data_IF_062193076795
#
_entry.id   IF_062193076795
#
_cell.length_a   1.000
_cell.length_b   1.000
_cell.length_c   1.000
_cell.angle_alpha   90.00
_cell.angle_beta   90.00
_cell.angle_gamma   90.00
#
_symmetry.space_group_name_H-M   'P 1'
#
loop_
_entity.id
_entity.type
_entity.pdbx_description
1 polymer ?
#
# COMPACT_ATOMS: atom_id res chain seq x y z
N UNK A 1 16.15 -7.46 45.44
CA UNK A 1 16.38 -7.10 44.31
C UNK A 1 15.57 -8.65 43.87
N UNK A 2 14.78 -8.10 42.78
CA UNK A 2 13.58 -9.03 42.15
C UNK A 2 14.13 -9.67 40.68
N UNK A 3 14.49 -11.35 41.11
CA UNK A 3 14.47 -11.60 39.49
C UNK A 3 13.50 -11.87 38.76
N UNK A 4 13.41 -11.25 37.29
CA UNK A 4 12.21 -11.98 36.24
C UNK A 4 12.84 -11.26 35.10
N UNK A 5 12.05 -11.87 34.18
CA UNK A 5 12.22 -11.52 32.47
C UNK A 5 11.43 -10.27 32.13
N UNK A 6 11.28 -9.17 32.35
CA UNK A 6 10.43 -8.27 32.05
C UNK A 6 10.96 -7.51 30.64
N UNK A 7 12.53 -8.24 30.60
CA UNK A 7 13.00 -7.75 28.60
C UNK A 7 12.74 -8.53 27.87
N UNK A 8 11.68 -9.82 28.24
CA UNK A 8 11.06 -10.63 27.12
C UNK A 8 9.99 -10.20 26.27
N UNK A 9 10.71 -9.76 24.84
CA UNK A 9 10.03 -8.87 23.92
C UNK A 9 9.19 -9.52 23.10
N UNK A 10 8.53 -11.13 24.01
CA UNK A 10 7.82 -11.77 22.89
C UNK A 10 6.17 -11.43 22.18
N UNK A 11 5.96 -10.23 23.09
CA UNK A 11 4.56 -8.85 23.50
C UNK A 11 4.42 -8.67 22.05
N UNK A 12 6.16 -7.89 21.70
CA UNK A 12 6.02 -7.09 20.63
C UNK A 12 6.37 -7.76 19.22
N UNK A 13 7.07 -9.09 19.84
CA UNK A 13 7.16 -10.12 18.78
C UNK A 13 5.59 -10.53 18.09
N UNK A 14 4.80 -10.82 18.50
CA UNK A 14 3.54 -11.31 18.11
C UNK A 14 2.83 -10.12 17.55
N UNK A 15 2.82 -9.17 18.26
CA UNK A 15 2.18 -7.93 18.07
C UNK A 15 2.74 -6.82 16.49
N UNK A 16 3.90 -7.35 16.03
CA UNK A 16 4.47 -6.88 15.19
C UNK A 16 4.37 -8.27 13.95
N UNK A 17 4.14 -9.49 14.33
CA UNK A 17 4.09 -10.75 13.40
C UNK A 17 2.19 -10.28 12.58
N UNK A 18 1.48 -10.12 13.70
CA UNK A 18 0.06 -9.72 13.44
C UNK A 18 -0.62 -8.26 12.85
N UNK A 19 0.57 -7.47 12.59
CA UNK A 19 0.24 -6.18 12.01
C UNK A 19 1.08 -6.46 10.27
N UNK A 20 1.96 -7.41 10.19
CA UNK A 20 2.33 -7.95 9.03
C UNK A 20 1.52 -8.22 8.90
N UNK A 21 -0.03 -9.30 8.95
CA UNK A 21 -0.94 -10.43 8.26
C UNK A 21 -1.92 -9.12 8.02
N UNK A 22 -1.94 -8.65 8.68
CA UNK A 22 -2.91 -6.81 8.23
C UNK A 22 -2.98 -6.48 7.54
N UNK A 23 -1.43 -6.08 7.30
CA UNK A 23 -0.61 -5.11 6.02
C UNK A 23 -0.46 -5.98 4.52
N UNK A 24 -0.30 -7.07 5.01
CA UNK A 24 -0.30 -7.85 3.50
C UNK A 24 -1.77 -8.35 3.31
N UNK A 25 -2.63 -8.27 4.12
CA UNK A 25 -4.02 -9.02 3.91
C UNK A 25 -5.21 -7.68 3.07
N UNK A 26 -4.71 -6.43 3.49
CA UNK A 26 -4.84 -5.32 3.24
C UNK A 26 -4.40 -5.29 1.41
N UNK A 27 -3.31 -5.03 1.42
CA UNK A 27 -2.73 -5.06 0.11
C UNK A 27 -3.04 -6.36 -0.90
N UNK A 28 -3.43 -7.53 -0.48
CA UNK A 28 -4.03 -8.28 -1.16
C UNK A 28 -5.08 -7.53 -1.45
N UNK A 29 -6.01 -6.78 -1.33
CA UNK A 29 -7.15 -6.23 -1.76
C UNK A 29 -6.95 -5.22 -2.49
N UNK A 30 -5.85 -3.96 -1.91
CA UNK A 30 -5.77 -3.04 -2.97
C UNK A 30 -5.01 -3.99 -4.36
N UNK A 31 -3.93 -4.61 -4.35
CA UNK A 31 -3.82 -5.33 -5.80
C UNK A 31 -5.61 -5.94 -6.92
N UNK A 32 -6.32 -6.05 -5.83
CA UNK A 32 -7.32 -6.90 -6.91
C UNK A 32 -8.19 -5.50 -7.28
N UNK A 33 -8.06 -4.39 -6.77
CA UNK A 33 -8.59 -2.84 -6.95
C UNK A 33 -7.73 -2.81 -7.93
N UNK A 34 -6.74 -2.81 -8.41
CA UNK A 34 -5.46 -2.32 -9.28
C UNK A 34 -6.80 -3.26 -10.41
N UNK A 35 -6.44 -4.25 -10.35
CA UNK A 35 -6.60 -5.55 -11.52
C UNK A 35 -8.33 -5.26 -11.79
N UNK A 36 -9.36 -4.86 -11.08
CA UNK A 36 -10.57 -4.14 -11.61
C UNK A 36 -10.29 -3.08 -11.78
N UNK A 37 -9.65 -1.89 -11.41
CA UNK A 37 -9.93 -1.06 -12.59
C UNK A 37 -9.24 -1.05 -13.72
N UNK A 38 -8.34 -1.56 -14.38
CA UNK A 38 -7.36 -1.94 -15.16
C UNK A 38 -8.07 -2.85 -16.03
N UNK A 39 -9.09 -3.36 -15.85
CA UNK A 39 -9.47 -4.60 -16.37
C UNK A 39 -11.08 -3.85 -17.24
N UNK A 40 -11.47 -3.89 -18.67
CA UNK A 40 -12.46 -3.81 -19.15
C UNK A 40 -13.96 -4.29 -18.68
N UNK A 41 -13.30 -6.02 -18.87
CA UNK A 41 -14.39 -6.44 -17.93
C UNK A 41 -15.14 -6.60 -16.89
N UNK A 42 -14.10 -5.59 -15.97
CA UNK A 42 -14.73 -5.45 -14.55
C UNK A 42 -14.79 -4.18 -13.46
N UNK A 43 -14.37 -2.99 -14.82
CA UNK A 43 -13.93 -1.49 -14.56
C UNK A 43 -15.45 -0.80 -14.64
N UNK A 44 -16.41 -1.15 -15.23
CA UNK A 44 -17.62 -0.18 -15.96
C UNK A 44 -17.24 1.12 -16.68
N UNK A 45 -17.30 0.23 -17.96
CA UNK A 45 -16.88 1.46 -18.95
C UNK A 45 -15.61 2.23 -19.16
N UNK A 46 -14.73 1.93 -18.08
CA UNK A 46 -13.39 2.71 -18.11
C UNK A 46 -12.82 1.95 -19.71
N UNK A 47 -11.63 2.75 -20.21
CA UNK A 47 -10.84 2.39 -21.31
C UNK A 47 -9.84 1.03 -20.39
N UNK A 48 -9.31 -0.36 -21.68
CA UNK A 48 -8.21 -0.62 -20.99
C UNK A 48 -7.19 -0.48 -20.37
N UNK A 49 -6.83 -0.38 -19.35
CA UNK A 49 -5.77 0.19 -18.12
C UNK A 49 -5.49 1.85 -18.13
N UNK A 50 -7.04 1.90 -18.15
CA UNK A 50 -6.99 3.43 -18.09
C UNK A 50 -6.60 4.64 -19.18
N UNK A 51 -6.07 3.60 -19.92
CA UNK A 51 -5.73 4.23 -21.37
C UNK A 51 -6.91 4.33 -22.58
N UNK A 52 -7.33 6.21 -22.27
CA UNK A 52 -8.24 6.67 -23.07
C UNK A 52 -7.56 7.04 -24.54
N UNK A 53 -6.52 7.62 -24.67
CA UNK A 53 -5.83 8.17 -25.90
C UNK A 53 -5.33 7.02 -26.43
N UNK A 54 -5.35 6.49 -27.69
CA UNK A 54 -5.06 5.23 -29.08
C UNK A 54 -4.78 4.34 -28.05
N UNK A 55 -5.64 3.60 -27.52
CA UNK A 55 -5.35 2.20 -26.80
C UNK A 55 -4.78 1.07 -27.72
N UNK A 56 -4.09 0.10 -27.42
CA UNK A 56 -3.24 -1.44 -28.36
C UNK A 56 -2.29 0.09 -28.51
N UNK A 57 -1.96 1.16 -29.40
CA UNK A 57 -0.48 1.72 -29.55
C UNK A 57 0.28 2.09 -28.08
N UNK A 58 -0.80 1.98 -27.15
CA UNK A 58 -0.14 2.92 -25.68
C UNK A 58 -0.57 1.89 -24.73
N UNK A 59 0.05 2.17 -23.60
CA UNK A 59 0.12 0.65 -22.79
C UNK A 59 -0.53 1.13 -21.10
N UNK A 60 -1.03 3.03 -21.45
CA UNK A 60 -1.26 3.57 -20.09
C UNK A 60 -1.11 2.63 -18.62
N UNK A 61 -1.65 2.37 -18.01
CA UNK A 61 -1.00 2.40 -16.28
C UNK A 61 -1.00 0.30 -16.45
N UNK A 62 -1.26 0.05 -17.37
CA UNK A 62 -0.75 -1.59 -17.54
C UNK A 62 0.85 -1.90 -16.91
N UNK A 63 1.81 -0.50 -17.02
CA UNK A 63 3.05 -1.33 -16.94
C UNK A 63 2.97 -1.06 -14.99
N UNK A 64 2.19 -0.22 -14.19
CA UNK A 64 2.47 0.26 -13.16
C UNK A 64 1.83 -1.27 -12.31
N UNK A 65 0.89 -2.40 -12.87
CA UNK A 65 0.09 -3.47 -12.07
C UNK A 65 1.32 -4.39 -12.10
N UNK A 66 2.49 -4.40 -12.78
CA UNK A 66 3.19 -5.34 -12.68
C UNK A 66 4.32 -5.29 -11.36
N UNK A 67 4.40 -4.27 -11.06
CA UNK A 67 5.20 -3.26 -9.73
C UNK A 67 4.43 -3.79 -8.47
N UNK A 68 3.01 -2.93 -8.26
CA UNK A 68 1.84 -3.39 -7.69
C UNK A 68 1.70 -4.95 -7.10
N UNK A 69 1.73 -5.96 -8.04
CA UNK A 69 2.17 -7.54 -7.86
C UNK A 69 3.16 -8.36 -7.60
N UNK A 70 4.40 -8.07 -8.29
CA UNK A 70 5.54 -7.90 -7.73
C UNK A 70 5.85 -7.60 -6.41
N UNK A 71 5.54 -6.54 -5.87
CA UNK A 71 5.86 -6.00 -4.52
C UNK A 71 4.29 -6.90 -3.46
N UNK A 72 3.27 -7.14 -4.03
CA UNK A 72 2.42 -8.06 -3.09
C UNK A 72 3.12 -9.34 -3.09
N UNK A 73 3.34 -9.84 -3.97
CA UNK A 73 4.45 -11.25 -4.16
C UNK A 73 5.30 -10.55 -3.20
N UNK A 74 6.11 -10.50 -2.97
CA UNK A 74 7.29 -10.20 -2.03
C UNK A 74 6.87 -10.00 -0.54
N UNK A 75 5.48 -8.97 -0.43
CA UNK A 75 5.52 -8.88 1.53
C UNK A 75 4.82 -10.16 1.51
N UNK A 76 3.98 -10.75 0.84
CA UNK A 76 3.53 -12.38 0.77
C UNK A 76 4.82 -13.15 1.66
N UNK A 77 5.36 -13.15 0.62
CA UNK A 77 6.89 -14.05 1.11
C UNK A 77 7.31 -13.70 2.14
N UNK A 78 7.72 -12.22 2.55
CA UNK A 78 8.18 -12.02 3.66
C UNK A 78 7.27 -12.62 5.26
N UNK A 79 5.96 -12.49 4.87
CA UNK A 79 4.99 -12.48 5.78
C UNK A 79 4.93 -13.70 7.33
N UNK A 80 6.16 -15.19 7.34
CA UNK A 80 6.61 -15.69 7.61
C UNK A 80 6.85 -15.14 9.32
N UNK A 81 5.91 -15.67 10.43
CA UNK A 81 6.06 -15.75 11.83
C UNK A 81 7.33 -15.38 12.78
N UNK A 82 8.43 -14.12 12.77
CA UNK A 82 9.11 -14.67 14.11
C UNK A 82 9.23 -14.68 15.00
N UNK A 83 8.17 -14.39 15.49
CA UNK A 83 8.06 -14.89 17.41
C UNK A 83 7.76 -16.50 17.54
N UNK A 84 7.67 -17.55 16.65
CA UNK A 84 7.91 -19.06 16.85
C UNK A 84 9.53 -19.41 16.45
N UNK A 85 9.90 -18.29 15.60
CA UNK A 85 11.14 -18.90 15.47
C UNK A 85 12.57 -19.13 16.58
N UNK A 86 12.03 -19.47 17.58
CA UNK A 86 12.88 -19.39 18.58
C UNK A 86 14.45 -20.48 18.45
N UNK A 87 15.36 -20.20 18.67
CA UNK A 87 16.95 -20.54 19.08
C UNK A 87 17.49 -20.80 20.33
N UNK A 88 18.14 -21.26 20.58
CA UNK A 88 18.84 -21.26 22.15
C UNK A 88 20.07 -20.52 21.82
N UNK A 89 20.74 -19.79 22.79
CA UNK A 89 22.04 -19.42 22.69
C UNK A 89 22.73 -19.34 24.25
N UNK A 90 23.98 -18.81 24.09
CA UNK A 90 24.68 -18.77 25.54
C UNK A 90 24.79 -19.85 26.29
N UNK A 91 25.23 -21.08 26.05
CA UNK A 91 25.02 -22.47 26.03
C UNK A 91 23.67 -22.58 27.00
N UNK A 92 22.62 -22.71 26.32
CA UNK A 92 21.51 -22.38 26.66
C UNK A 92 20.75 -21.61 27.91
N UNK A 93 21.88 -21.14 28.17
CA UNK A 93 21.24 -19.71 29.18
C UNK A 93 20.07 -18.66 28.40
N UNK A 94 20.16 -18.38 27.02
CA UNK A 94 18.97 -17.99 26.41
C UNK A 94 18.29 -19.28 25.68
N UNK A 95 17.38 -19.80 26.51
CA UNK A 95 16.96 -20.94 25.56
C UNK A 95 15.34 -20.42 25.30
N UNK A 96 15.12 -19.67 25.29
CA UNK A 96 13.47 -19.27 24.82
C UNK A 96 13.60 -17.33 24.24
N UNK A 97 13.58 -17.34 22.82
CA UNK A 97 13.97 -15.59 22.73
C UNK A 97 12.76 -15.66 21.78
N UNK A 98 12.70 -13.85 21.57
CA UNK A 98 11.56 -13.64 20.79
C UNK A 98 11.78 -13.17 19.37
N UNK A 99 12.73 -12.94 18.83
CA UNK A 99 13.06 -12.06 17.84
C UNK A 99 12.26 -10.36 17.24
N UNK A 100 11.75 -10.11 18.69
CA UNK A 100 11.48 -8.95 18.62
C UNK A 100 11.39 -7.63 17.58
N UNK A 101 12.56 -7.67 17.23
CA UNK A 101 13.64 -6.54 16.77
C UNK A 101 13.28 -7.07 15.28
N UNK A 102 13.83 -8.56 15.00
CA UNK A 102 13.89 -8.71 13.35
C UNK A 102 12.11 -9.07 13.18
N UNK A 103 11.33 -9.19 13.62
CA UNK A 103 9.85 -8.90 13.53
C UNK A 103 9.43 -7.34 13.61
N UNK A 104 9.53 -6.43 13.87
CA UNK A 104 9.45 -5.22 13.70
C UNK A 104 10.22 -4.44 12.66
N UNK A 105 11.57 -4.91 12.25
CA UNK A 105 12.17 -4.77 11.12
C UNK A 105 11.27 -5.09 9.89
N UNK A 106 11.07 -6.32 9.77
CA UNK A 106 10.46 -6.75 8.34
C UNK A 106 9.17 -6.07 8.41
N UNK A 107 8.57 -6.11 9.41
CA UNK A 107 7.15 -5.26 9.81
C UNK A 107 7.12 -3.61 8.81
N UNK A 108 8.18 -2.81 9.18
CA UNK A 108 8.37 -1.91 8.56
C UNK A 108 8.79 -1.88 7.40
N UNK A 109 9.48 -2.69 6.71
CA UNK A 109 10.12 -3.00 5.24
C UNK A 109 8.59 -3.36 4.64
N UNK A 110 7.52 -4.20 5.19
CA UNK A 110 6.54 -4.52 4.56
C UNK A 110 5.50 -3.43 4.46
N UNK A 111 5.32 -2.79 5.56
CA UNK A 111 4.82 -1.22 5.46
C UNK A 111 5.40 -0.25 4.05
N UNK A 112 6.91 -0.33 4.03
CA UNK A 112 7.20 0.23 2.74
C UNK A 112 6.51 0.05 1.52
N UNK A 113 6.65 -1.37 1.20
CA UNK A 113 5.82 -2.00 0.09
C UNK A 113 4.44 -1.91 0.53
N UNK A 114 3.54 -1.47 1.31
CA UNK A 114 2.19 -1.10 0.95
C UNK A 114 2.24 0.06 0.37
N UNK A 115 3.30 1.26 0.86
CA UNK A 115 3.31 2.68 0.56
C UNK A 115 3.33 2.47 -1.08
N UNK A 116 3.97 1.76 -1.83
CA UNK A 116 3.56 1.91 -3.18
C UNK A 116 2.79 1.29 -3.69
N UNK A 117 2.14 -0.06 -2.94
CA UNK A 117 0.98 -1.10 -3.63
C UNK A 117 -0.40 -0.02 -4.01
N UNK A 118 -0.13 0.79 -2.25
CA UNK A 118 -1.51 1.88 -2.25
C UNK A 118 -1.30 3.42 -3.22
N UNK A 119 -0.17 3.80 -3.17
CA UNK A 119 0.38 4.76 -4.26
C UNK A 119 0.07 4.80 -5.86
N UNK A 120 -0.07 3.45 -6.19
CA UNK A 120 -0.07 2.96 -7.59
C UNK A 120 -1.82 3.02 -7.64
N UNK A 121 -2.35 2.43 -6.52
CA UNK A 121 -4.04 2.22 -6.67
C UNK A 121 -4.45 3.68 -6.77
N UNK A 122 -3.94 4.66 -5.93
CA UNK A 122 -4.02 5.88 -6.03
C UNK A 122 -4.58 6.63 -7.30
N UNK A 123 -3.25 6.48 -8.20
CA UNK A 123 -3.17 6.93 -9.22
C UNK A 123 -3.93 6.31 -10.04
N UNK A 124 -4.21 4.68 -9.95
CA UNK A 124 -5.39 4.70 -10.65
C UNK A 124 -6.83 4.97 -10.71
N UNK A 125 -6.91 4.99 -9.38
CA UNK A 125 -8.36 5.68 -8.91
C UNK A 125 -8.46 7.45 -9.26
N UNK A 126 -7.44 8.29 -9.81
CA UNK A 126 -7.56 9.58 -9.75
C UNK A 126 -7.28 9.19 -11.51
N UNK A 127 -6.83 8.43 -12.42
CA UNK A 127 -7.21 8.63 -13.52
C UNK A 127 -8.56 8.22 -13.96
N UNK A 128 -9.02 7.21 -13.35
CA UNK A 128 -10.10 6.42 -13.87
C UNK A 128 -11.25 7.81 -13.04
N UNK A 129 -11.06 8.82 -12.08
CA UNK A 129 -12.50 9.76 -11.86
C UNK A 129 -11.82 10.89 -12.90
N UNK A 130 -10.91 11.44 -13.51
CA UNK A 130 -10.35 11.86 -14.50
C UNK A 130 -11.35 11.46 -15.95
N UNK A 131 -11.43 10.23 -16.06
CA UNK A 131 -12.57 9.95 -17.28
C UNK A 131 -13.76 9.82 -16.80
N UNK A 132 -14.36 9.36 -16.32
CA UNK A 132 -15.48 9.68 -15.61
C UNK A 132 -16.24 11.26 -15.09
N UNK A 133 -15.28 11.87 -14.62
CA UNK A 133 -16.01 13.40 -14.49
C UNK A 133 -15.50 13.53 -12.68
N UNK A 134 -14.82 14.40 -12.46
CA UNK A 134 -14.28 14.88 -11.56
C UNK A 134 -15.87 15.70 -10.61
N UNK A 135 -16.72 15.89 -11.41
CA UNK A 135 -17.44 16.83 -10.77
C UNK A 135 -18.32 15.69 -9.85
N UNK A 136 -18.78 14.27 -9.98
CA UNK A 136 -19.62 13.37 -8.97
C UNK A 136 -18.44 12.89 -7.89
N UNK A 137 -17.41 13.71 -7.97
CA UNK A 137 -16.50 13.21 -6.51
C UNK A 137 -16.84 13.75 -4.77
N UNK A 138 -17.01 12.62 -3.66
CA UNK A 138 -17.44 13.90 -2.27
C UNK A 138 -16.41 14.70 -2.42
N UNK A 139 -16.38 15.66 -1.22
CA UNK A 139 -14.87 16.51 -0.85
C UNK A 139 -13.84 15.81 -0.46
N UNK A 140 -14.31 14.80 0.09
CA UNK A 140 -12.87 13.92 0.77
C UNK A 140 -12.06 13.48 -1.01
N UNK A 141 -12.69 12.72 -1.27
CA UNK A 141 -12.20 12.24 -2.43
C UNK A 141 -11.48 13.50 -3.34
N UNK A 142 -12.38 14.17 -3.97
CA UNK A 142 -12.12 15.59 -4.28
C UNK A 142 -10.64 16.23 -4.36
N UNK A 143 -10.52 16.21 -3.05
CA UNK A 143 -8.85 17.14 -2.53
C UNK A 143 -7.95 16.07 -2.77
N UNK A 144 -8.21 14.82 -2.17
CA UNK A 144 -7.47 13.81 -2.55
C UNK A 144 -6.94 13.40 -4.32
N UNK A 145 -7.77 13.79 -4.94
CA UNK A 145 -7.86 14.11 -6.44
C UNK A 145 -7.20 14.90 -6.80
N UNK A 146 -6.84 15.64 -6.23
CA UNK A 146 -6.41 17.23 -6.47
C UNK A 146 -4.80 17.59 -5.52
N UNK A 147 -4.66 16.57 -5.05
CA UNK A 147 -3.60 16.63 -4.47
C UNK A 147 -2.26 15.64 -5.23
N UNK A 148 -2.45 14.51 -5.29
CA UNK A 148 -2.33 13.47 -6.80
C UNK A 148 -2.03 14.51 -7.78
N UNK A 149 -2.92 15.27 -8.55
CA UNK A 149 -3.10 16.30 -9.82
C UNK A 149 -1.83 17.31 -9.88
N UNK A 150 -1.45 17.40 -8.25
CA UNK A 150 -0.39 18.10 -8.74
C UNK A 150 0.96 17.94 -8.56
N UNK A 151 1.33 16.60 -8.14
CA UNK A 151 1.89 15.29 -8.80
C UNK A 151 1.75 14.81 -10.06
N UNK A 152 1.18 14.04 -9.92
CA UNK A 152 1.08 13.24 -11.35
C UNK A 152 -0.09 14.35 -12.31
N UNK A 153 0.32 14.86 -13.66
CA UNK A 153 -0.76 15.12 -14.45
C UNK A 153 -1.73 13.91 -14.89
N UNK A 154 -2.94 14.36 -15.81
CA UNK A 154 -3.32 13.53 -16.77
C UNK A 154 -2.75 12.50 -17.48
N UNK A 155 -2.57 11.29 -17.15
CA UNK A 155 -1.78 10.16 -18.33
C UNK A 155 -2.45 10.71 -19.56
N UNK A 156 -2.60 11.08 -20.65
CA UNK A 156 -2.95 11.43 -21.72
C UNK A 156 -1.89 10.41 -22.83
N UNK A 157 -0.79 9.93 -22.32
CA UNK A 157 0.24 9.41 -23.30
C UNK A 157 0.83 8.36 -22.29
N UNK A 158 1.89 8.23 -22.50
CA UNK A 158 2.53 7.16 -21.91
C UNK A 158 3.76 7.70 -21.41
N UNK A 159 3.63 7.95 -19.56
CA UNK A 159 5.25 8.25 -19.43
C UNK A 159 5.87 7.36 -17.93
N UNK A 160 6.95 7.61 -17.79
CA UNK A 160 7.54 6.68 -17.00
C UNK A 160 6.75 6.94 -15.26
N UNK A 161 6.80 6.28 -14.76
CA UNK A 161 5.45 6.09 -13.39
C UNK A 161 6.08 6.03 -12.12
N UNK A 162 7.91 5.62 -12.39
CA UNK A 162 8.74 6.08 -11.13
C UNK A 162 8.70 6.79 -10.13
N UNK A 163 9.06 8.13 -10.82
CA UNK A 163 8.72 9.51 -10.15
C UNK A 163 7.66 9.97 -9.06
N UNK A 164 6.39 9.46 -10.21
CA UNK A 164 5.15 9.91 -9.67
C UNK A 164 4.34 8.68 -8.83
N UNK A 165 4.91 7.34 -8.86
CA UNK A 165 4.93 6.52 -7.53
C UNK A 165 5.41 6.58 -6.48
N UNK A 166 6.53 7.22 -6.75
CA UNK A 166 7.94 7.73 -5.32
C UNK A 166 6.98 8.75 -4.69
N UNK A 167 6.52 9.85 -5.37
CA UNK A 167 5.90 11.26 -4.50
C UNK A 167 4.41 10.82 -4.15
N UNK A 168 3.92 10.14 -4.55
CA UNK A 168 2.36 9.47 -4.12
C UNK A 168 2.78 8.50 -2.75
N UNK A 169 3.76 7.86 -3.23
CA UNK A 169 4.00 6.76 -1.64
C UNK A 169 4.68 7.79 -0.38
N UNK A 170 5.34 8.71 -0.87
CA UNK A 170 5.78 9.83 0.57
C UNK A 170 4.44 10.55 0.80
N UNK A 171 3.55 10.63 0.25
CA UNK A 171 2.23 11.04 0.83
C UNK A 171 1.48 10.82 1.90
N UNK A 172 1.59 8.63 1.35
CA UNK A 172 1.16 8.10 2.43
C UNK A 172 1.99 7.84 3.85
N UNK A 173 3.33 8.12 3.33
CA UNK A 173 4.50 7.60 4.44
C UNK A 173 4.42 8.97 5.73
N UNK A 174 4.40 9.99 5.34
CA UNK A 174 4.57 11.43 5.79
C UNK A 174 2.51 11.74 6.59
N UNK A 175 1.59 11.16 6.17
CA UNK A 175 0.63 11.66 6.73
C UNK A 175 -0.04 12.32 5.68
N UNK A 176 -0.14 13.20 5.32
CA UNK A 176 -0.46 13.80 4.52
C UNK A 176 -1.89 13.87 3.72
N UNK A 177 -1.81 12.91 3.31
CA UNK A 177 -3.06 12.38 2.94
C UNK A 177 -4.28 11.92 4.09
N UNK A 178 -3.59 11.62 5.33
CA UNK A 178 -4.65 11.54 6.27
C UNK A 178 -5.37 13.00 6.97
N UNK A 179 -4.04 13.55 6.67
CA UNK A 179 -4.42 15.31 7.60
C UNK A 179 -4.84 16.38 7.03
N UNK A 180 -5.30 15.88 5.53
CA UNK A 180 -5.40 16.65 4.36
C UNK A 180 -7.47 16.47 4.93
N UNK A 181 -7.24 15.28 5.24
CA UNK A 181 -8.89 14.96 5.44
C UNK A 181 -9.76 15.68 6.08
N UNK A 182 -11.37 16.05 5.89
CA UNK A 182 -11.94 16.97 6.78
C UNK A 182 -11.86 15.82 8.08
N UNK A 183 -12.04 16.41 9.30
CA UNK A 183 -11.87 15.80 10.69
C UNK A 183 -13.35 15.85 11.55
N UNK A 184 -14.26 16.59 10.56
CA UNK A 184 -15.53 16.17 11.33
C UNK A 184 -16.30 15.27 9.91
N UNK A 185 -16.59 14.02 10.14
CA UNK A 185 -17.50 12.92 9.71
C UNK A 185 -18.24 13.12 8.56
N UNK A 186 -18.11 14.10 7.97
CA UNK A 186 -18.13 14.69 6.48
C UNK A 186 -17.31 13.92 5.41
N UNK A 187 -16.02 13.44 6.11
CA UNK A 187 -15.15 12.59 4.92
C UNK A 187 -15.69 11.12 4.96
N UNK A 188 -17.00 10.91 5.15
CA UNK A 188 -17.58 9.55 5.10
C UNK A 188 -19.11 9.80 5.21
N UNK A 189 -19.25 10.93 4.35
CA UNK A 189 -21.25 11.26 3.92
C UNK A 189 -20.89 11.10 2.26
N UNK A 190 -21.42 10.21 1.79
CA UNK A 190 -21.37 9.07 0.80
C UNK A 190 -22.69 9.64 -0.15
#
# INVERSE_FOLDING_TARGET
AVHNANFHGQYIANAMDQLAIALVNMCNLSDRRNDRLLDPDHNGDLPPFLCRENPGMRQGLMGGQFMATSLTAEIRQMCTPMSIQTLPSTGDFQDHVSFGLVAARRTRDILRNCYYILAFELICACQAADIRGIETLSTATRLMHGMVRQIVPYLDRDEPLTDYIEAVAALFESGQLLKALPKDGGAYDW
#
